data_IF_837942861823
#
_entry.id   IF_837942861823
#
_cell.length_a   1.000
_cell.length_b   1.000
_cell.length_c   1.000
_cell.angle_alpha   90.00
_cell.angle_beta   90.00
_cell.angle_gamma   90.00
#
_symmetry.space_group_name_H-M   'P 1'
#
loop_
_entity.id
_entity.type
_entity.pdbx_description
1 polymer ?
#
# COMPACT_ATOMS: atom_id res chain seq x y z
N UNK A 1 15.88 -5.81 13.36
CA UNK A 1 15.20 -5.68 12.37
C UNK A 1 14.07 -5.03 12.48
N UNK A 2 13.96 -3.69 11.83
CA UNK A 2 12.95 -2.72 11.46
C UNK A 2 13.15 -2.49 9.77
N UNK A 3 13.21 -3.11 8.97
CA UNK A 3 12.75 -3.02 7.69
C UNK A 3 11.57 -3.14 6.88
N UNK A 4 10.65 -2.55 8.02
CA UNK A 4 9.27 -2.69 7.46
C UNK A 4 8.88 -1.71 6.79
N UNK A 5 8.45 -1.55 5.89
CA UNK A 5 7.89 -0.06 4.72
C UNK A 5 8.55 1.48 4.50
N UNK A 6 9.74 1.45 5.20
CA UNK A 6 10.80 2.90 4.98
C UNK A 6 10.60 2.97 3.46
N UNK A 7 10.00 4.15 3.32
CA UNK A 7 9.09 4.68 1.69
C UNK A 7 8.47 4.09 0.98
N UNK A 8 7.66 3.69 1.77
CA UNK A 8 5.79 3.01 0.97
C UNK A 8 5.03 4.16 1.53
N UNK A 9 4.36 4.39 0.37
CA UNK A 9 2.88 5.24 0.65
C UNK A 9 1.55 4.25 0.64
N UNK A 10 0.54 4.94 1.66
CA UNK A 10 -0.75 4.19 1.64
C UNK A 10 -1.54 5.45 1.05
N UNK A 11 -1.98 4.98 0.12
CA UNK A 11 -3.64 5.67 -0.73
C UNK A 11 -4.73 4.90 -0.28
N UNK A 12 -5.82 5.56 -0.09
CA UNK A 12 -7.15 4.89 -0.02
C UNK A 12 -7.81 5.16 -1.20
N UNK A 13 -8.11 4.19 -1.84
CA UNK A 13 -8.72 4.23 -3.10
C UNK A 13 -10.23 3.88 -2.99
N UNK A 14 -10.92 3.60 -1.74
CA UNK A 14 -12.06 3.98 -1.66
C UNK A 14 -12.41 4.14 0.19
N UNK A 15 -13.04 4.15 1.01
CA UNK A 15 -13.46 4.47 2.48
C UNK A 15 -13.20 2.58 3.33
N UNK A 16 -13.09 1.81 2.05
CA UNK A 16 -12.89 0.55 2.87
C UNK A 16 -11.40 0.01 2.22
N UNK A 17 -10.88 0.49 1.15
CA UNK A 17 -9.78 0.06 0.27
C UNK A 17 -8.46 0.52 1.10
N UNK A 18 -7.05 0.36 0.83
CA UNK A 18 -6.19 1.13 1.38
C UNK A 18 -4.94 0.19 0.44
N UNK A 19 -4.45 1.05 -0.40
CA UNK A 19 -3.26 0.54 -1.29
C UNK A 19 -1.47 0.99 -0.85
N UNK A 20 -1.25 -0.31 0.01
CA UNK A 20 0.14 0.26 0.05
C UNK A 20 1.25 -0.19 -0.89
N UNK A 21 1.99 0.90 -1.84
CA UNK A 21 3.02 0.82 -2.49
C UNK A 21 3.83 1.92 -2.52
N UNK A 22 5.05 1.54 -3.37
CA UNK A 22 5.97 2.73 -3.59
C UNK A 22 6.34 2.48 -4.82
N UNK A 23 6.80 3.87 -5.80
CA UNK A 23 7.52 3.98 -6.47
C UNK A 23 8.86 4.24 -6.57
N UNK A 24 9.47 3.16 -7.43
CA UNK A 24 10.35 3.29 -7.39
C UNK A 24 11.19 3.10 -9.16
N UNK A 25 12.15 4.41 -9.70
CA UNK A 25 12.30 4.78 -11.28
C UNK A 25 11.01 4.45 -12.02
N UNK A 26 11.14 3.37 -12.91
CA UNK A 26 9.70 3.04 -13.76
C UNK A 26 8.91 2.01 -13.21
N UNK A 27 8.72 1.97 -11.98
CA UNK A 27 8.14 0.73 -11.72
C UNK A 27 6.98 0.87 -10.28
N UNK A 28 6.22 0.63 -10.32
CA UNK A 28 4.95 0.71 -8.76
C UNK A 28 5.44 -0.89 -8.49
N UNK A 29 5.90 -0.93 -7.06
CA UNK A 29 5.73 -1.88 -6.33
C UNK A 29 4.09 -2.14 -5.21
N UNK A 30 3.82 -2.90 -5.56
CA UNK A 30 2.64 -2.89 -4.38
C UNK A 30 2.62 -4.16 -3.17
N UNK A 31 2.71 -3.32 -2.00
CA UNK A 31 3.07 -4.51 -1.32
C UNK A 31 2.05 -4.98 -0.59
N UNK A 32 0.36 -4.53 -0.31
CA UNK A 32 -0.82 -4.63 -0.15
C UNK A 32 -2.30 -3.92 -0.92
N UNK A 33 -2.79 -4.41 -1.46
CA UNK A 33 -3.72 -4.00 -1.36
C UNK A 33 -5.50 -4.97 -0.92
N UNK A 34 -5.60 -4.32 0.65
CA UNK A 34 -6.69 -5.01 1.36
C UNK A 34 -7.84 -4.39 1.09
N UNK A 35 -9.29 -5.38 0.88
CA UNK A 35 -10.44 -4.89 1.33
C UNK A 35 -10.66 -5.11 2.42
N UNK A 36 -10.61 -3.86 3.25
CA UNK A 36 -11.63 -4.38 4.30
C UNK A 36 -13.21 -4.70 4.09
N UNK A 37 -13.31 -6.19 4.76
CA UNK A 37 -14.90 -6.71 4.76
C UNK A 37 -15.00 -5.85 6.36
N UNK A 38 -16.02 -4.63 5.81
CA UNK A 38 -17.02 -4.57 6.95
C UNK A 38 -18.16 -5.04 6.88
N UNK A 39 -18.24 -7.00 7.06
CA UNK A 39 -19.22 -8.06 7.40
C UNK A 39 -18.26 -9.48 6.98
#
# INVERSE_FOLDING_TARGET
>A
MKHGFHGYWSRHITDEHRLIHKAVHDEVRVAACRYRSGH
#
